data_IF_370356747629
#
_entry.id   IF_370356747629
#
_cell.length_a   1.000
_cell.length_b   1.000
_cell.length_c   1.000
_cell.angle_alpha   90.00
_cell.angle_beta   90.00
_cell.angle_gamma   90.00
#
_symmetry.space_group_name_H-M   'P 1'
#
loop_
_entity.id
_entity.type
_entity.pdbx_description
1 polymer ?
#
# COMPACT_ATOMS: atom_id res chain seq x y z
N UNK A 1 33.50 34.07 7.66
CA UNK A 1 34.31 32.88 7.65
C UNK A 1 33.20 31.50 7.66
N UNK A 2 33.31 31.01 6.07
CA UNK A 2 32.43 29.86 5.84
C UNK A 2 33.56 28.61 5.83
N UNK A 3 33.47 27.91 6.99
CA UNK A 3 33.87 26.43 7.13
C UNK A 3 33.80 25.89 6.12
N UNK A 4 34.11 25.51 5.12
CA UNK A 4 34.69 24.28 4.05
C UNK A 4 34.09 22.79 4.98
N UNK A 5 32.93 22.45 4.27
CA UNK A 5 32.78 20.80 4.67
C UNK A 5 33.42 20.14 3.72
N UNK A 6 34.91 19.22 4.00
CA UNK A 6 35.73 18.46 3.08
C UNK A 6 34.76 17.30 3.27
N UNK A 7 34.24 16.92 2.09
CA UNK A 7 33.35 15.99 1.68
C UNK A 7 34.44 14.44 1.42
N UNK A 8 34.55 13.84 2.97
CA UNK A 8 35.40 12.53 2.61
C UNK A 8 34.97 11.73 1.89
N UNK A 9 36.44 11.59 0.52
CA UNK A 9 36.15 11.16 -0.67
C UNK A 9 35.97 9.56 -0.27
N UNK A 10 34.65 8.87 -0.85
CA UNK A 10 34.22 7.16 -0.75
C UNK A 10 35.21 7.02 -0.54
N UNK A 11 36.09 5.95 0.03
CA UNK A 11 36.90 4.67 0.14
C UNK A 11 36.60 3.86 -0.75
N UNK A 12 37.20 3.41 -1.87
CA UNK A 12 36.65 2.64 -2.78
C UNK A 12 36.89 1.07 -1.87
N UNK A 13 35.68 0.59 -1.10
CA UNK A 13 35.38 -0.50 -0.74
C UNK A 13 36.12 -1.77 -1.48
N UNK A 14 37.34 -2.82 -1.21
CA UNK A 14 36.72 -3.99 -1.59
C UNK A 14 36.67 -5.17 -1.29
N UNK A 15 35.97 -5.55 -2.63
CA UNK A 15 34.89 -6.25 -2.56
C UNK A 15 35.22 -7.66 -1.71
N UNK A 16 34.94 -8.40 -0.77
CA UNK A 16 35.76 -9.11 0.26
C UNK A 16 34.54 -11.02 -0.19
N UNK A 17 35.55 -11.72 -0.28
CA UNK A 17 35.02 -12.94 -0.40
C UNK A 17 33.51 -13.30 0.47
N UNK A 18 32.97 -12.52 1.25
CA UNK A 18 32.26 -12.67 1.68
C UNK A 18 31.00 -11.68 1.08
N UNK A 19 31.17 -10.78 0.71
CA UNK A 19 30.29 -9.83 -0.14
C UNK A 19 29.84 -10.66 -0.93
N UNK A 20 30.91 -11.85 -1.93
CA UNK A 20 30.53 -12.53 -2.92
C UNK A 20 29.58 -13.56 -2.31
N UNK A 21 29.58 -14.11 -1.74
CA UNK A 21 28.66 -14.89 -0.81
C UNK A 21 27.19 -14.44 -0.31
N UNK A 22 27.35 -13.74 -0.19
CA UNK A 22 26.17 -12.76 0.48
C UNK A 22 25.32 -12.07 -0.86
N UNK A 23 26.24 -12.16 -1.79
CA UNK A 23 25.51 -11.36 -2.92
C UNK A 23 24.92 -12.71 -3.82
N UNK A 24 25.95 -13.46 -3.80
CA UNK A 24 25.19 -15.01 -4.61
C UNK A 24 23.36 -15.45 -3.59
N UNK A 25 23.34 -15.43 -2.41
CA UNK A 25 22.36 -15.55 -1.46
C UNK A 25 21.55 -14.66 -1.83
N UNK A 26 21.55 -13.41 -1.83
CA UNK A 26 20.77 -12.42 -2.12
C UNK A 26 20.23 -12.53 -3.24
N UNK A 27 20.90 -12.56 -4.58
CA UNK A 27 19.93 -12.92 -5.76
C UNK A 27 19.34 -14.39 -6.17
N UNK A 28 20.15 -15.72 -5.29
CA UNK A 28 19.20 -16.85 -5.09
C UNK A 28 17.98 -16.55 -4.82
N UNK A 29 17.89 -15.38 -3.74
CA UNK A 29 16.61 -15.46 -2.70
C UNK A 29 15.47 -14.22 -3.69
N UNK A 30 16.50 -13.51 -4.18
CA UNK A 30 15.70 -12.37 -5.52
C UNK A 30 14.82 -13.10 -6.10
N UNK A 31 15.48 -14.18 -6.98
CA UNK A 31 14.98 -15.02 -8.02
C UNK A 31 14.07 -16.01 -7.55
N UNK A 32 14.56 -16.33 -6.48
CA UNK A 32 13.38 -17.48 -6.06
C UNK A 32 12.33 -16.26 -5.43
N UNK A 33 11.96 -15.50 -5.24
CA UNK A 33 10.72 -14.00 -5.23
C UNK A 33 9.96 -13.98 -6.34
N UNK A 34 10.81 -13.81 -6.64
CA UNK A 34 10.31 -13.08 -8.68
C UNK A 34 9.54 -14.27 -9.37
N UNK A 35 10.13 -15.61 -9.61
CA UNK A 35 9.58 -16.28 -9.62
C UNK A 35 8.62 -16.97 -10.01
N UNK A 36 7.65 -16.65 -8.70
CA UNK A 36 6.25 -16.95 -8.66
C UNK A 36 5.24 -15.76 -9.66
N UNK A 37 5.67 -14.89 -9.22
CA UNK A 37 5.44 -13.73 -10.56
C UNK A 37 5.23 -13.78 -11.51
N UNK A 38 6.80 -13.91 -11.86
CA UNK A 38 7.10 -14.63 -13.57
C UNK A 38 6.14 -15.14 -14.12
N UNK A 39 5.75 -16.91 -13.04
CA UNK A 39 4.91 -17.98 -13.77
C UNK A 39 3.33 -17.63 -13.65
N UNK A 40 2.85 -16.31 -12.60
CA UNK A 40 1.49 -16.05 -12.89
C UNK A 40 1.93 -15.50 -14.13
N UNK A 41 2.48 -14.50 -14.75
CA UNK A 41 2.51 -13.75 -15.62
C UNK A 41 2.82 -14.57 -16.96
N UNK A 42 3.37 -15.85 -16.76
CA UNK A 42 3.55 -16.46 -18.35
C UNK A 42 2.22 -17.03 -18.62
N UNK A 43 1.41 -17.79 -17.28
CA UNK A 43 0.35 -18.42 -17.16
C UNK A 43 -0.64 -17.50 -17.83
N UNK A 44 -1.08 -16.20 -17.45
CA UNK A 44 -2.00 -15.35 -18.17
C UNK A 44 -1.60 -14.90 -19.72
N UNK A 45 -0.84 -15.39 -20.14
CA UNK A 45 -0.66 -15.35 -21.45
C UNK A 45 -0.87 -16.74 -21.99
N UNK A 46 -1.33 -17.77 -21.43
CA UNK A 46 -1.47 -19.51 -21.85
C UNK A 46 -2.67 -20.06 -21.81
N UNK A 47 -3.07 -20.85 -23.23
CA UNK A 47 -3.53 -21.29 -23.19
C UNK A 47 -4.00 -22.29 -22.25
N UNK A 48 -5.28 -23.09 -21.97
CA UNK A 48 -5.86 -23.60 -20.94
C UNK A 48 -5.15 -25.12 -21.49
N UNK A 49 -5.29 -25.43 -22.54
CA UNK A 49 -4.97 -26.57 -23.28
C UNK A 49 -3.60 -27.02 -23.42
N UNK A 50 -2.77 -25.77 -23.47
CA UNK A 50 -1.17 -25.49 -23.04
C UNK A 50 -0.73 -25.77 -22.43
N UNK A 51 -1.47 -25.18 -21.03
CA UNK A 51 -1.08 -25.77 -19.97
C UNK A 51 -1.60 -27.09 -19.60
N UNK A 52 -2.65 -27.67 -19.81
CA UNK A 52 -2.73 -29.42 -19.28
C UNK A 52 -1.78 -30.05 -20.39
N UNK A 53 -1.29 -29.91 -21.91
CA UNK A 53 -0.79 -30.42 -22.33
C UNK A 53 1.32 -30.46 -21.80
N UNK A 54 1.23 -29.04 -20.97
CA UNK A 54 2.59 -29.12 -20.24
C UNK A 54 2.74 -29.68 -19.49
N UNK A 55 3.98 -30.99 -19.19
CA UNK A 55 4.37 -31.41 -18.24
C UNK A 55 5.24 -30.48 -17.33
N UNK A 56 6.04 -29.38 -17.41
CA UNK A 56 6.75 -28.74 -17.07
C UNK A 56 6.27 -27.91 -15.87
N UNK A 57 6.67 -27.98 -14.83
CA UNK A 57 6.57 -27.52 -13.41
C UNK A 57 7.09 -26.25 -13.11
N UNK A 58 7.76 -25.84 -14.49
CA UNK A 58 8.52 -24.48 -14.37
C UNK A 58 7.99 -23.88 -15.49
N UNK A 59 7.54 -22.88 -15.57
CA UNK A 59 6.80 -22.54 -17.02
C UNK A 59 7.74 -20.94 -17.15
N UNK A 60 8.67 -21.07 -17.86
CA UNK A 60 9.61 -19.86 -18.40
C UNK A 60 8.85 -19.18 -19.15
N UNK A 61 8.27 -19.79 -20.13
CA UNK A 61 7.73 -19.32 -21.33
C UNK A 61 6.23 -19.92 -21.53
N UNK A 62 4.97 -19.03 -22.05
CA UNK A 62 4.09 -19.18 -22.47
C UNK A 62 3.60 -20.58 -23.03
N UNK A 63 2.68 -21.45 -22.59
CA UNK A 63 2.17 -22.21 -23.09
C UNK A 63 0.81 -22.46 -23.86
N UNK A 64 1.29 -21.62 -25.45
CA UNK A 64 0.09 -21.22 -26.39
C UNK A 64 0.03 -20.27 -26.60
N UNK A 65 0.31 -19.18 -27.14
CA UNK A 65 0.43 -17.81 -27.03
C UNK A 65 -1.22 -17.38 -26.92
N UNK A 66 -1.92 -16.89 -25.81
CA UNK A 66 -3.59 -16.11 -25.91
C UNK A 66 -3.58 -14.97 -25.28
N UNK A 67 -4.37 -13.95 -25.36
CA UNK A 67 -5.06 -13.08 -24.64
C UNK A 67 -6.57 -13.09 -24.35
N UNK A 68 -7.11 -14.42 -24.27
CA UNK A 68 -8.00 -14.99 -23.76
C UNK A 68 -8.42 -14.34 -22.46
N UNK A 69 -7.53 -14.58 -21.54
CA UNK A 69 -7.54 -14.49 -20.06
C UNK A 69 -8.21 -12.93 -19.94
N UNK A 70 -7.86 -12.35 -20.45
CA UNK A 70 -7.79 -10.81 -20.60
C UNK A 70 -8.91 -10.46 -21.40
N UNK A 71 -9.42 -10.79 -22.14
CA UNK A 71 -10.38 -10.38 -23.04
C UNK A 71 -12.06 -10.86 -21.74
N UNK A 72 -11.81 -11.71 -21.04
CA UNK A 72 -12.97 -12.70 -20.48
C UNK A 72 -12.72 -11.49 -18.99
N UNK A 73 -11.87 -11.50 -18.31
CA UNK A 73 -11.07 -10.49 -17.49
C UNK A 73 -12.41 -9.25 -17.51
N UNK A 74 -12.01 -8.49 -18.81
CA UNK A 74 -12.27 -7.02 -19.25
C UNK A 74 -13.93 -7.55 -19.57
N UNK A 75 -14.34 -7.81 -19.94
CA UNK A 75 -15.85 -8.60 -20.43
C UNK A 75 -16.17 -9.05 -18.98
N UNK A 76 -16.16 -9.38 -18.03
CA UNK A 76 -16.28 -9.30 -16.66
C UNK A 76 -16.88 -8.29 -16.26
N UNK A 77 -18.54 -8.22 -16.05
CA UNK A 77 -19.32 -6.94 -15.10
C UNK A 77 -18.68 -6.72 -13.38
N UNK A 78 -18.38 -8.05 -12.66
CA UNK A 78 -18.00 -8.08 -11.40
C UNK A 78 -16.35 -7.50 -11.53
N UNK A 79 -15.46 -7.27 -12.60
CA UNK A 79 -14.00 -7.13 -12.46
C UNK A 79 -14.67 -5.70 -12.82
N UNK A 80 -15.35 -5.01 -13.54
CA UNK A 80 -15.67 -3.87 -14.03
C UNK A 80 -15.92 -2.86 -13.03
N UNK A 81 -17.31 -3.65 -12.06
CA UNK A 81 -17.82 -2.41 -10.85
C UNK A 81 -16.63 -2.49 -9.89
N UNK A 82 -15.79 -3.26 -9.60
CA UNK A 82 -14.84 -4.05 -8.80
C UNK A 82 -13.64 -2.70 -8.77
N UNK A 83 -13.59 -2.20 -10.42
CA UNK A 83 -12.89 -1.37 -10.46
C UNK A 83 -13.36 0.46 -10.58
N UNK A 84 -14.16 -0.04 -10.66
CA UNK A 84 -14.91 1.53 -10.65
C UNK A 84 -15.13 1.83 -8.95
N UNK A 85 -15.47 0.75 -8.35
CA UNK A 85 -15.51 0.84 -6.21
C UNK A 85 -14.30 1.45 -6.42
N UNK A 86 -12.87 0.67 -6.82
CA UNK A 86 -11.54 0.60 -6.01
C UNK A 86 -11.10 2.12 -6.63
N UNK A 87 -11.53 2.64 -7.62
CA UNK A 87 -11.11 4.03 -8.47
C UNK A 87 -11.74 5.24 -7.16
N UNK A 88 -12.88 4.77 -6.98
CA UNK A 88 -14.03 5.74 -6.25
C UNK A 88 -13.31 5.68 -5.24
N UNK A 89 -12.96 4.86 -4.46
CA UNK A 89 -12.50 4.46 -2.81
C UNK A 89 -11.48 5.45 -2.91
N UNK A 90 -10.11 5.07 -3.74
CA UNK A 90 -8.76 6.13 -3.98
C UNK A 90 -8.81 7.32 -4.06
N UNK A 91 -9.62 7.37 -5.04
CA UNK A 91 -9.99 9.52 -5.35
C UNK A 91 -10.50 10.30 -4.42
N UNK A 92 -11.86 10.05 -3.96
CA UNK A 92 -12.55 10.25 -3.04
C UNK A 92 -11.93 10.30 -1.93
N UNK A 93 -11.37 9.02 -1.34
CA UNK A 93 -11.10 8.37 -0.13
C UNK A 93 -10.14 9.40 0.12
N UNK A 94 -8.87 9.16 -0.67
CA UNK A 94 -7.39 10.22 -0.40
C UNK A 94 -7.67 11.37 -0.73
N UNK A 95 -8.86 12.46 -1.52
CA UNK A 95 -8.66 13.52 -1.50
C UNK A 95 -9.63 13.92 -0.31
N UNK A 96 -10.54 13.55 0.64
CA UNK A 96 -11.08 13.55 2.27
C UNK A 96 -10.04 13.56 2.98
N UNK A 97 -9.66 12.31 2.88
CA UNK A 97 -8.13 11.88 4.06
C UNK A 97 -7.58 12.86 4.32
N UNK A 98 -7.07 13.22 3.20
CA UNK A 98 -5.32 14.44 3.21
C UNK A 98 -6.63 16.23 3.63
N UNK A 99 -7.54 16.09 2.61
CA UNK A 99 -8.37 17.34 3.29
C UNK A 99 -8.65 17.10 4.69
N UNK A 100 -9.35 16.37 5.36
CA UNK A 100 -9.80 16.46 6.62
C UNK A 100 -7.98 16.02 7.41
N UNK A 101 -7.02 15.33 7.31
CA UNK A 101 -5.93 15.57 7.99
C UNK A 101 -5.22 16.74 8.30
N UNK A 102 -5.44 17.12 6.92
CA UNK A 102 -4.57 18.61 7.13
C UNK A 102 -4.88 19.48 7.72
N UNK A 103 -5.91 19.81 7.68
CA UNK A 103 -7.19 20.62 8.71
C UNK A 103 -7.12 20.11 10.00
N UNK A 104 -7.02 19.46 10.69
CA UNK A 104 -6.53 19.17 11.91
C UNK A 104 -5.32 19.49 12.34
N UNK A 105 -3.90 18.33 11.32
CA UNK A 105 -3.10 18.75 11.60
C UNK A 105 -2.60 20.68 11.98
N UNK A 106 -3.10 21.47 10.44
CA UNK A 106 -2.94 22.58 10.58
C UNK A 106 -3.42 23.29 11.90
N UNK A 107 -4.84 22.89 12.47
CA UNK A 107 -4.99 23.57 14.01
C UNK A 107 -4.43 23.28 14.92
N UNK A 108 -3.72 22.06 14.94
CA UNK A 108 -3.25 21.27 15.78
C UNK A 108 -1.72 22.13 16.17
N UNK A 109 -1.01 22.58 14.86
CA UNK A 109 0.44 23.29 14.60
C UNK A 109 0.28 24.47 15.66
N UNK A 110 -0.53 25.13 15.47
CA UNK A 110 -1.20 27.05 16.14
C UNK A 110 -0.80 26.49 17.16
N UNK A 111 0.61 27.25 18.05
CA UNK A 111 1.08 27.21 19.43
C UNK A 111 -0.55 27.77 20.21
N UNK A 112 -1.12 29.09 19.52
CA UNK A 112 -2.70 29.54 20.55
C UNK A 112 -3.87 28.73 20.20
N UNK A 113 -3.44 27.72 20.36
CA UNK A 113 -5.12 26.83 20.09
C UNK A 113 -5.08 26.43 21.50
N UNK A 114 -6.60 26.93 21.63
CA UNK A 114 -6.93 26.36 22.94
C UNK A 114 -7.41 24.90 23.00
N UNK A 115 -7.18 24.41 24.43
CA UNK A 115 -7.30 22.88 24.49
C UNK A 115 -6.08 21.88 23.39
N UNK A 116 -5.34 22.84 22.80
CA UNK A 116 -4.18 22.14 21.76
C UNK A 116 -3.42 20.51 22.27
N UNK A 117 -2.97 20.65 23.89
CA UNK A 117 -2.76 19.42 24.43
C UNK A 117 -3.59 18.32 24.66
N UNK A 118 -4.93 18.87 24.96
CA UNK A 118 -6.05 17.67 25.13
C UNK A 118 -6.03 16.54 24.30
N UNK A 119 -6.18 17.71 22.41
CA UNK A 119 -6.87 17.51 20.91
C UNK A 119 -5.58 16.17 21.15
N UNK A 120 -4.62 16.47 21.03
CA UNK A 120 -3.12 15.87 21.04
C UNK A 120 -3.26 15.00 21.70
N UNK A 121 -3.30 14.54 23.07
CA UNK A 121 -3.38 12.99 23.53
C UNK A 121 -4.33 12.89 23.43
N UNK A 122 -5.57 13.10 22.82
CA UNK A 122 -6.92 12.05 22.63
C UNK A 122 -6.59 11.76 20.77
N UNK A 123 -6.06 12.06 20.20
CA UNK A 123 -5.59 11.45 18.74
C UNK A 123 -4.36 10.70 19.21
N UNK A 124 -3.18 10.83 20.20
CA UNK A 124 -2.50 9.92 20.35
C UNK A 124 -3.16 8.56 21.34
N UNK A 125 -3.85 9.18 21.94
CA UNK A 125 -4.21 7.54 22.67
C UNK A 125 -5.11 6.73 21.87
N UNK A 126 -6.29 7.72 20.73
CA UNK A 126 -7.10 6.85 20.26
C UNK A 126 -5.82 6.08 18.88
N UNK A 127 -4.97 6.42 18.72
CA UNK A 127 -3.73 5.45 17.47
C UNK A 127 -3.59 4.06 18.56
N UNK A 128 -3.05 4.14 19.73
CA UNK A 128 -2.83 2.98 20.28
C UNK A 128 -3.72 2.03 21.00
N UNK A 129 -5.38 2.49 21.17
CA UNK A 129 -6.35 1.81 21.25
C UNK A 129 -7.42 1.87 20.32
N UNK A 130 -7.14 0.21 19.92
CA UNK A 130 -8.60 -0.27 18.58
C UNK A 130 -9.47 -0.56 19.66
N UNK A 131 -10.29 -0.49 19.29
CA UNK A 131 -12.12 -0.94 19.89
C UNK A 131 -11.87 -2.56 19.10
N UNK A 132 -11.14 -2.95 18.38
CA UNK A 132 -11.06 -4.33 17.71
C UNK A 132 -12.54 -4.61 16.67
N UNK A 133 -12.77 -6.28 16.06
CA UNK A 133 -13.39 -5.93 15.04
C UNK A 133 -14.78 -6.07 15.39
N UNK A 134 -15.14 -6.49 16.57
CA UNK A 134 -16.84 -6.60 17.05
C UNK A 134 -17.17 -5.23 17.36
N UNK A 135 -16.78 -4.70 18.13
CA UNK A 135 -17.25 -2.79 18.15
C UNK A 135 -17.23 -2.16 16.88
N UNK A 136 -16.67 -2.67 15.99
CA UNK A 136 -16.39 -1.68 15.01
C UNK A 136 -17.62 -2.22 14.07
N UNK A 137 -18.21 -3.16 13.56
CA UNK A 137 -18.86 -4.03 13.20
C UNK A 137 -20.77 -3.33 13.83
N UNK A 138 -20.54 -3.05 15.04
CA UNK A 138 -21.50 -3.06 15.73
C UNK A 138 -22.26 -1.30 15.53
N UNK A 139 -20.79 -0.43 15.64
CA UNK A 139 -21.08 0.60 15.26
C UNK A 139 -21.23 0.70 13.39
N UNK A 140 -20.77 0.39 12.53
CA UNK A 140 -21.21 0.43 11.08
C UNK A 140 -22.73 0.07 11.31
N UNK A 141 -23.30 -0.63 11.61
CA UNK A 141 -24.48 -1.82 11.73
C UNK A 141 -25.51 -0.89 12.27
N UNK A 142 -25.24 0.04 13.53
CA UNK A 142 -26.08 0.67 14.00
C UNK A 142 -25.82 2.45 13.04
N UNK A 143 -25.02 2.63 12.45
CA UNK A 143 -25.03 3.48 11.57
C UNK A 143 -25.26 3.57 10.55
N UNK A 144 -25.95 2.27 9.78
CA UNK A 144 -26.87 1.78 8.80
C UNK A 144 -26.43 1.86 7.39
N UNK A 145 -24.29 1.57 7.69
CA UNK A 145 -22.95 1.17 7.02
C UNK A 145 -23.04 0.58 6.04
N UNK A 146 -23.77 -0.74 6.47
CA UNK A 146 -23.56 -2.19 5.74
C UNK A 146 -23.73 -2.01 4.41
N UNK A 147 -22.94 -2.72 3.45
CA UNK A 147 -23.11 -2.55 2.10
C UNK A 147 -23.39 -1.30 1.87
N UNK A 148 -22.36 -0.15 1.95
CA UNK A 148 -22.77 0.83 1.27
C UNK A 148 -21.03 1.28 1.19
N UNK A 149 -21.01 1.82 -0.52
CA UNK A 149 -19.43 2.10 -0.64
C UNK A 149 -19.01 3.47 0.34
N UNK A 150 -19.48 4.12 0.84
CA UNK A 150 -18.95 5.13 1.66
C UNK A 150 -18.54 4.71 2.61
N UNK A 151 -18.46 3.52 3.54
CA UNK A 151 -17.99 3.31 4.50
C UNK A 151 -16.95 2.71 4.17
N UNK A 152 -16.34 2.32 2.53
CA UNK A 152 -14.83 1.93 2.68
C UNK A 152 -14.31 3.72 1.79
N UNK A 153 -14.80 4.42 2.29
CA UNK A 153 -14.08 5.95 2.40
C UNK A 153 -14.31 6.52 3.58
N UNK A 154 -15.53 6.41 4.42
CA UNK A 154 -15.29 7.06 5.63
C UNK A 154 -14.16 6.36 6.91
N UNK A 155 -14.53 4.91 6.97
CA UNK A 155 -13.72 4.19 7.68
C UNK A 155 -12.21 4.26 8.38
N UNK A 156 -11.82 4.39 6.72
CA UNK A 156 -10.03 4.81 6.87
C UNK A 156 -9.73 6.23 7.08
N UNK A 157 -10.63 7.08 6.94
CA UNK A 157 -10.04 8.69 6.37
C UNK A 157 -10.04 9.39 7.41
N UNK A 158 -9.69 8.83 8.71
CA UNK A 158 -8.68 9.51 9.25
C UNK A 158 -7.53 9.27 10.24
N UNK A 159 -6.34 8.53 9.55
CA UNK A 159 -4.93 8.57 10.49
C UNK A 159 -4.00 8.84 10.70
N UNK A 160 -4.29 8.95 12.46
CA UNK A 160 -3.68 9.56 13.36
C UNK A 160 -2.43 9.77 13.17
N UNK A 161 -1.47 8.84 12.60
CA UNK A 161 -0.23 8.94 12.18
C UNK A 161 -0.08 10.26 11.28
N UNK A 162 -0.51 9.83 9.55
CA UNK A 162 -0.43 10.57 8.94
C UNK A 162 -0.34 12.00 9.62
N UNK A 163 -1.95 12.42 10.50
CA UNK A 163 -1.93 13.78 10.43
C UNK A 163 -0.95 13.89 11.62
N UNK A 164 -0.16 13.46 12.65
CA UNK A 164 0.59 13.76 13.19
C UNK A 164 1.81 14.34 12.52
N UNK A 165 2.73 13.73 10.91
CA UNK A 165 3.20 13.64 10.19
C UNK A 165 3.30 15.02 9.67
N UNK A 166 1.67 15.45 9.25
CA UNK A 166 1.69 16.36 8.39
C UNK A 166 1.53 17.84 9.30
N UNK A 167 1.43 17.57 10.95
CA UNK A 167 1.43 18.63 11.74
C UNK A 167 3.00 18.94 12.02
N UNK A 168 4.09 17.98 11.80
CA UNK A 168 5.37 18.12 11.51
C UNK A 168 5.63 19.38 10.78
N UNK A 169 5.26 19.65 9.68
CA UNK A 169 5.48 20.16 8.23
C UNK A 169 5.08 22.08 8.37
N UNK A 170 3.83 21.17 9.25
CA UNK A 170 3.21 23.12 9.25
C UNK A 170 3.91 23.55 10.54
N UNK A 171 4.79 22.99 11.16
CA UNK A 171 5.06 23.93 12.97
C UNK A 171 6.80 24.71 12.06
#
# INVERSE_FOLDING_TARGET
>A
MIGGIKVKGKKKERYTLADWVIGFFLLCFGLAIVYPVWYLFMLSFSTFGGISASSNPFMLTPAGFTLRAYKDIFASPYIQSGYMVTIFRTVVGTALSVFFMALAAYALSKKDMPGRKVFTIFFLVNMFVQGGMIPTYLMIKELGLLDNIWLLVLLPMFNTYYMIILRSFFQ
#
